data_IF_611278498170
#
_entry.id   IF_611278498170
#
_cell.length_a   1.000
_cell.length_b   1.000
_cell.length_c   1.000
_cell.angle_alpha   90.00
_cell.angle_beta   90.00
_cell.angle_gamma   90.00
#
_symmetry.space_group_name_H-M   'P 1'
#
loop_
_entity.id
_entity.type
_entity.pdbx_description
1 polymer ?
#
# COMPACT_ATOMS: atom_id res chain seq x y z
N UNK A 1 4.81 -20.49 -13.42
CA UNK A 1 4.85 -19.36 -12.71
C UNK A 1 6.58 -19.21 -13.32
N UNK A 2 7.23 -18.29 -13.51
CA UNK A 2 8.79 -18.57 -14.51
C UNK A 2 9.78 -17.61 -13.01
N UNK A 3 10.73 -19.21 -12.95
CA UNK A 3 11.37 -18.99 -11.78
C UNK A 3 12.37 -18.26 -11.50
N UNK A 4 12.96 -16.74 -13.07
CA UNK A 4 13.31 -15.98 -12.54
C UNK A 4 13.18 -14.12 -12.03
N UNK A 5 11.56 -14.04 -11.92
CA UNK A 5 11.60 -12.63 -11.18
C UNK A 5 11.78 -13.14 -9.65
N UNK A 6 11.81 -14.37 -9.09
CA UNK A 6 12.49 -13.68 -8.05
C UNK A 6 13.97 -13.40 -7.61
N UNK A 7 15.16 -14.16 -8.55
CA UNK A 7 16.36 -13.31 -8.13
C UNK A 7 16.42 -11.78 -9.13
N UNK A 8 15.36 -11.49 -9.66
CA UNK A 8 15.78 -9.52 -9.85
C UNK A 8 14.97 -9.04 -8.63
N UNK A 9 13.95 -9.59 -8.17
CA UNK A 9 13.68 -8.79 -6.80
C UNK A 9 14.64 -8.62 -5.22
N UNK A 10 15.18 -9.95 -5.48
CA UNK A 10 16.21 -9.85 -4.50
C UNK A 10 17.20 -9.65 -4.80
N UNK A 11 17.93 -9.14 -5.80
CA UNK A 11 18.84 -8.06 -6.56
C UNK A 11 18.49 -6.58 -5.98
N UNK A 12 17.45 -6.09 -6.44
CA UNK A 12 17.14 -5.08 -5.84
C UNK A 12 16.80 -4.44 -4.26
N UNK A 13 16.47 -5.47 -3.79
CA UNK A 13 16.40 -5.18 -2.10
C UNK A 13 17.86 -5.40 -1.42
N UNK A 14 18.85 -6.27 -2.18
CA UNK A 14 20.39 -5.85 -1.80
C UNK A 14 20.96 -4.61 -1.94
N UNK A 15 20.65 -3.84 -3.43
CA UNK A 15 20.93 -2.76 -3.22
C UNK A 15 20.84 -2.10 -2.55
N UNK A 16 19.43 -1.46 -2.02
CA UNK A 16 18.94 -0.92 -0.96
C UNK A 16 19.54 -0.70 0.28
N UNK A 17 20.49 -1.86 0.65
CA UNK A 17 20.94 -1.57 1.89
C UNK A 17 22.42 -1.25 2.21
N UNK A 18 22.81 -0.87 1.07
CA UNK A 18 24.52 -0.31 1.05
C UNK A 18 24.58 0.91 1.07
N UNK A 19 24.07 1.54 1.16
CA UNK A 19 23.65 3.25 1.52
C UNK A 19 23.67 3.66 2.62
N UNK A 20 24.59 4.66 3.20
CA UNK A 20 24.87 5.47 4.82
C UNK A 20 23.24 5.69 4.99
N UNK A 21 23.35 5.10 6.41
CA UNK A 21 21.62 5.33 7.09
C UNK A 21 21.83 7.19 7.18
N UNK A 22 20.94 7.73 6.92
CA UNK A 22 20.77 9.58 6.85
C UNK A 22 20.00 9.07 8.91
N UNK A 23 20.80 10.21 9.53
CA UNK A 23 20.24 10.30 10.54
C UNK A 23 18.90 11.31 10.77
N UNK A 24 17.76 10.97 11.14
CA UNK A 24 16.54 11.42 10.73
C UNK A 24 16.08 11.03 11.78
N UNK A 25 15.16 12.10 12.35
CA UNK A 25 14.09 12.04 13.86
C UNK A 25 13.06 10.38 13.37
N UNK A 26 12.35 9.77 13.86
CA UNK A 26 11.52 8.88 13.87
C UNK A 26 10.16 9.86 13.26
N UNK A 27 9.68 9.31 12.52
CA UNK A 27 8.22 9.83 11.89
C UNK A 27 6.82 9.20 11.94
N UNK A 28 5.58 10.19 12.26
CA UNK A 28 4.56 9.43 12.40
C UNK A 28 3.80 10.26 11.35
N UNK A 29 2.35 9.55 10.61
CA UNK A 29 1.76 10.18 9.65
C UNK A 29 0.40 9.50 9.99
N UNK A 30 -0.66 10.14 8.90
CA UNK A 30 -1.63 9.76 8.56
C UNK A 30 -1.66 9.57 6.88
N UNK A 31 -2.30 8.42 6.43
CA UNK A 31 -2.92 8.54 4.94
C UNK A 31 -4.78 8.46 4.78
N UNK A 32 -4.72 8.80 3.65
CA UNK A 32 -5.95 8.84 3.13
C UNK A 32 -6.32 8.09 2.00
N UNK A 33 -7.04 7.39 1.43
CA UNK A 33 -6.57 6.80 0.41
C UNK A 33 -8.33 6.72 -0.55
N UNK A 34 -8.87 6.97 -1.36
CA UNK A 34 -9.97 6.88 -2.22
C UNK A 34 -9.62 6.19 -3.66
N UNK A 35 -10.56 5.03 -4.00
CA UNK A 35 -10.27 4.41 -5.51
C UNK A 35 -10.89 5.26 -6.19
N UNK A 36 -10.37 5.29 -7.28
CA UNK A 36 -10.89 5.88 -8.95
C UNK A 36 -11.38 4.91 -10.04
N UNK A 37 -10.12 3.66 -10.21
CA UNK A 37 -10.86 2.72 -11.12
C UNK A 37 -11.05 1.58 -10.22
N UNK A 38 -11.77 0.51 -10.56
CA UNK A 38 -11.77 -0.62 -10.02
C UNK A 38 -12.06 -1.41 -10.70
N UNK A 39 -12.00 -2.70 -10.38
CA UNK A 39 -11.71 -3.84 -11.52
C UNK A 39 -12.66 -5.32 -10.87
N UNK A 40 -11.39 -5.58 -9.68
CA UNK A 40 -11.76 -6.83 -8.54
C UNK A 40 -13.02 -6.44 -7.68
N UNK A 41 -14.12 -6.53 -7.41
CA UNK A 41 -15.43 -6.24 -8.38
C UNK A 41 -15.05 -5.03 -8.85
N UNK A 42 -15.84 -4.87 -10.25
CA UNK A 42 -16.61 -3.54 -10.88
C UNK A 42 -17.82 -3.38 -9.71
N UNK A 43 -18.06 -2.21 -10.03
CA UNK A 43 -18.46 -0.80 -8.87
C UNK A 43 -18.27 -1.08 -7.67
N UNK A 44 -17.01 -1.21 -6.88
CA UNK A 44 -16.43 -1.12 -5.68
C UNK A 44 -16.02 0.16 -5.71
N UNK A 45 -16.65 0.45 -4.29
CA UNK A 45 -16.41 1.56 -3.49
C UNK A 45 -16.33 1.49 -1.87
N UNK A 46 -14.77 2.34 -1.75
CA UNK A 46 -14.25 2.41 -0.38
C UNK A 46 -13.43 3.27 -0.14
N UNK A 47 -13.00 3.53 0.78
CA UNK A 47 -11.77 4.32 1.72
C UNK A 47 -11.12 3.62 2.57
N UNK A 48 -9.36 4.16 2.48
CA UNK A 48 -8.79 3.52 3.53
C UNK A 48 -7.79 5.14 4.19
N UNK A 49 -7.89 4.45 5.44
CA UNK A 49 -7.06 5.16 6.21
C UNK A 49 -5.52 4.41 6.78
N UNK A 50 -4.76 5.54 7.46
CA UNK A 50 -3.70 4.32 7.86
C UNK A 50 -2.70 5.60 8.43
N UNK A 51 -2.33 4.99 9.80
CA UNK A 51 -1.17 5.26 10.37
C UNK A 51 0.12 4.66 9.84
N UNK A 52 1.18 5.67 9.85
CA UNK A 52 2.50 5.22 8.92
C UNK A 52 3.65 5.67 9.91
N UNK A 53 4.74 4.53 10.19
CA UNK A 53 5.60 4.96 11.24
C UNK A 53 6.77 4.71 10.15
N UNK A 54 8.16 5.74 10.20
CA UNK A 54 8.87 5.54 9.47
C UNK A 54 10.28 5.68 10.68
N UNK A 55 10.86 4.26 10.59
CA UNK A 55 12.28 4.06 11.87
C UNK A 55 13.34 4.94 11.15
N UNK A 56 14.20 5.82 12.14
CA UNK A 56 15.39 5.91 12.05
C UNK A 56 16.21 5.08 11.07
N UNK A 57 16.02 3.76 11.68
CA UNK A 57 17.18 3.41 11.08
C UNK A 57 17.10 2.89 9.45
N UNK A 58 15.69 2.97 9.05
CA UNK A 58 15.77 2.29 7.93
C UNK A 58 15.44 3.59 6.88
N UNK A 59 15.52 4.31 7.05
CA UNK A 59 16.22 5.56 5.64
C UNK A 59 17.46 5.87 5.40
N UNK A 60 17.36 5.92 4.22
CA UNK A 60 18.95 6.29 3.48
C UNK A 60 19.03 7.53 2.53
N UNK A 61 19.86 7.76 1.62
CA UNK A 61 19.35 8.99 0.72
C UNK A 61 17.99 9.17 0.02
N UNK A 62 18.21 8.20 -0.77
CA UNK A 62 16.72 7.96 -1.70
C UNK A 62 15.96 7.05 -0.98
N UNK A 63 16.63 5.95 -0.21
CA UNK A 63 15.38 4.91 -0.36
C UNK A 63 14.94 4.71 1.56
N UNK A 64 14.19 4.84 1.81
CA UNK A 64 13.19 4.56 2.94
C UNK A 64 12.54 3.17 3.04
N UNK A 65 12.57 2.74 4.34
CA UNK A 65 11.42 1.61 4.55
C UNK A 65 10.63 2.30 5.53
N UNK A 66 9.50 2.62 6.02
CA UNK A 66 8.17 2.63 6.27
C UNK A 66 7.49 1.50 7.04
N UNK A 67 6.50 1.67 7.98
CA UNK A 67 5.27 0.71 8.12
C UNK A 67 4.35 1.59 8.21
N UNK A 68 3.12 0.53 7.49
CA UNK A 68 1.89 1.29 7.81
C UNK A 68 0.82 0.21 8.21
N UNK A 69 -0.28 1.05 9.27
CA UNK A 69 -1.23 -0.59 10.09
C UNK A 69 -2.74 0.81 9.40
N UNK A 70 -3.23 0.16 8.61
CA UNK A 70 -4.65 0.77 7.77
C UNK A 70 -6.01 0.13 8.24
N UNK A 71 -7.17 0.80 8.08
CA UNK A 71 -7.97 -0.01 7.57
C UNK A 71 -8.56 0.87 6.27
N UNK A 72 -9.29 -0.23 6.02
CA UNK A 72 -10.50 0.04 4.57
C UNK A 72 -11.64 -0.51 4.88
N UNK A 73 -12.16 0.46 4.06
CA UNK A 73 -14.31 -0.02 4.23
C UNK A 73 -14.41 -0.25 3.16
N UNK A 74 -14.84 -1.08 2.09
CA UNK A 74 -15.31 -1.63 0.93
C UNK A 74 -16.63 -2.15 0.40
N UNK A 75 -17.32 -1.19 -0.03
CA UNK A 75 -18.85 -2.10 -0.47
C UNK A 75 -18.90 -1.87 -1.87
N UNK A 76 -19.99 -2.96 -2.05
CA UNK A 76 -20.22 -3.01 -3.55
C UNK A 76 -21.64 -2.36 -4.10
N UNK A 77 -21.48 -1.93 -5.04
CA UNK A 77 -23.05 -1.32 -5.68
C UNK A 77 -23.46 -1.86 -7.12
N UNK A 78 -24.88 -2.03 -7.14
CA UNK A 78 -25.33 -3.02 -8.33
C UNK A 78 -25.63 -4.19 -7.84
N UNK A 79 -26.04 -4.28 -6.71
CA UNK A 79 -26.24 -5.86 -5.70
C UNK A 79 -27.42 -5.72 -5.92
N UNK A 80 -28.23 -7.11 -5.75
CA UNK A 80 -28.91 -7.36 -5.26
C UNK A 80 -29.35 -7.27 -3.01
N UNK A 81 -27.80 -7.44 -2.74
CA UNK A 81 -27.59 -7.03 -1.48
C UNK A 81 -26.38 -6.40 -0.88
N UNK A 82 -26.71 -5.32 -0.30
CA UNK A 82 -25.93 -4.09 -0.12
C UNK A 82 -24.83 -4.80 1.18
N UNK A 83 -23.29 -5.55 0.83
CA UNK A 83 -22.71 -6.44 1.80
C UNK A 83 -21.44 -5.66 1.19
N UNK A 84 -20.89 -4.71 2.70
CA UNK A 84 -19.38 -4.19 2.74
C UNK A 84 -18.73 -5.06 3.54
N UNK A 85 -16.95 -5.03 2.95
CA UNK A 85 -16.37 -5.69 3.51
C UNK A 85 -15.52 -4.46 4.43
N UNK A 86 -14.63 -4.55 5.69
CA UNK A 86 -13.34 -4.26 6.39
C UNK A 86 -12.45 -4.95 6.80
N UNK A 87 -11.41 -4.42 6.26
CA UNK A 87 -10.07 -4.70 5.93
C UNK A 87 -9.29 -4.07 6.94
N UNK A 88 -8.30 -4.94 7.89
CA UNK A 88 -7.25 -4.41 8.48
C UNK A 88 -5.82 -4.63 8.14
N UNK A 89 -4.88 -4.10 8.05
CA UNK A 89 -3.54 -4.07 7.31
C UNK A 89 -2.25 -3.44 7.72
N UNK A 90 -1.54 -4.63 7.65
CA UNK A 90 0.05 -3.84 7.96
C UNK A 90 0.88 -4.45 6.66
N UNK A 91 1.54 -3.21 6.49
CA UNK A 91 2.65 -3.18 5.66
C UNK A 91 4.17 -2.86 5.54
N UNK A 92 4.94 -3.20 5.31
CA UNK A 92 6.13 -2.43 5.25
C UNK A 92 5.81 -2.04 3.78
N UNK A 93 6.56 -0.61 3.56
CA UNK A 93 6.45 0.46 2.52
C UNK A 93 8.00 0.27 1.82
N UNK A 94 8.11 0.36 0.75
CA UNK A 94 9.43 0.56 0.51
C UNK A 94 9.05 1.99 -0.53
N UNK A 95 9.84 2.72 -0.26
CA UNK A 95 9.77 4.43 -0.79
C UNK A 95 11.08 4.59 -1.25
N UNK A 96 11.25 4.99 -3.04
CA UNK A 96 12.09 5.27 -3.26
C UNK A 96 12.04 6.59 -3.64
N UNK A 97 13.08 7.39 -3.82
CA UNK A 97 13.02 8.60 -4.48
C UNK A 97 13.77 8.88 -5.75
N UNK A 98 13.22 9.88 -6.44
CA UNK A 98 13.83 9.97 -7.71
C UNK A 98 14.92 10.72 -7.81
N UNK A 99 14.50 12.29 -6.65
CA UNK A 99 15.18 13.00 -6.16
C UNK A 99 14.58 13.35 -4.79
N UNK A 100 15.70 14.05 -3.86
CA UNK A 100 15.09 14.89 -2.63
C UNK A 100 15.30 16.45 -2.76
N UNK A 101 14.58 16.91 -3.51
CA UNK A 101 14.75 18.08 -3.85
C UNK A 101 13.81 19.17 -2.46
N UNK A 102 14.29 19.87 -1.91
CA UNK A 102 13.35 20.90 -0.77
C UNK A 102 12.26 20.95 -0.78
N UNK A 103 12.04 21.23 -2.32
CA UNK A 103 9.75 21.79 -2.24
C UNK A 103 9.25 20.14 -3.27
N UNK A 104 9.93 19.54 -3.85
CA UNK A 104 9.19 18.56 -4.67
C UNK A 104 10.19 17.24 -4.84
N UNK A 105 9.88 16.48 -4.01
CA UNK A 105 10.47 14.91 -3.82
C UNK A 105 9.79 13.94 -4.89
N UNK A 106 9.80 13.51 -6.18
CA UNK A 106 8.99 12.30 -6.99
C UNK A 106 9.49 11.28 -6.40
N UNK A 107 8.62 10.41 -6.09
CA UNK A 107 8.94 8.72 -5.65
C UNK A 107 8.15 7.39 -5.98
N UNK A 108 8.89 6.08 -6.01
CA UNK A 108 8.11 4.96 -6.23
C UNK A 108 7.56 4.52 -5.03
N UNK A 109 6.64 4.18 -4.51
CA UNK A 109 6.24 3.24 -3.75
C UNK A 109 5.84 1.65 -3.86
N UNK A 110 6.92 0.63 -3.28
CA UNK A 110 6.33 -0.75 -3.34
C UNK A 110 5.70 -1.46 -1.83
N UNK A 111 5.15 -2.68 -1.75
CA UNK A 111 4.84 -2.59 -0.45
C UNK A 111 3.95 -4.49 -0.79
N UNK A 112 4.40 -4.72 -0.02
CA UNK A 112 3.66 -6.32 0.28
C UNK A 112 3.61 -6.77 1.95
N UNK A 113 2.09 -6.26 2.43
CA UNK A 113 1.94 -6.45 3.36
C UNK A 113 0.90 -7.57 4.16
N UNK A 114 0.11 -7.88 5.14
CA UNK A 114 -0.54 -9.02 5.45
C UNK A 114 -1.91 -7.91 5.93
N UNK A 115 -2.81 -8.93 5.56
CA UNK A 115 -4.35 -8.15 5.76
C UNK A 115 -5.36 -8.82 6.36
N UNK A 116 -6.20 -8.91 7.31
CA UNK A 116 -7.24 -9.36 8.08
C UNK A 116 -8.44 -8.70 7.58
N UNK A 117 -9.54 -9.69 6.93
CA UNK A 117 -10.75 -9.38 6.09
C UNK A 117 -11.92 -9.89 6.93
N UNK A 118 -12.80 -8.73 7.09
CA UNK A 118 -13.95 -9.64 8.48
C UNK A 118 -14.94 -10.03 8.16
N UNK A 119 -15.31 -10.72 6.68
CA UNK A 119 -15.56 -11.76 5.84
C UNK A 119 -14.62 -12.14 4.54
N UNK A 120 -15.23 -13.51 4.74
CA UNK A 120 -14.52 -13.85 3.15
C UNK A 120 -15.16 -14.22 2.29
N UNK A 121 -16.18 -13.59 2.23
CA UNK A 121 -17.17 -12.75 1.21
C UNK A 121 -17.25 -11.16 0.55
N UNK A 122 -17.59 -10.98 -0.45
CA UNK A 122 -17.53 -10.04 -0.97
C UNK A 122 -18.30 -9.72 -2.13
N UNK A 123 -20.02 -9.76 -1.63
CA UNK A 123 -20.72 -10.15 -2.97
C UNK A 123 -21.04 -11.67 -3.08
N UNK A 124 -21.10 -11.80 -4.20
CA UNK A 124 -21.22 -13.29 -4.80
C UNK A 124 -19.45 -13.53 -4.89
N UNK A 125 -18.68 -12.82 -4.77
CA UNK A 125 -17.00 -13.19 -4.87
C UNK A 125 -16.76 -13.50 -3.60
N UNK A 126 -16.35 -14.50 -3.15
CA UNK A 126 -15.85 -16.15 -2.61
C UNK A 126 -14.00 -15.46 -2.36
N UNK A 127 -13.81 -14.68 -1.49
CA UNK A 127 -12.33 -14.61 -1.04
C UNK A 127 -11.33 -15.73 -0.29
N UNK A 128 -11.98 -16.77 -0.20
CA UNK A 128 -11.28 -18.05 0.63
C UNK A 128 -11.66 -17.80 2.14
N UNK A 129 -10.40 -17.13 2.40
CA UNK A 129 -9.88 -17.09 3.99
C UNK A 129 -10.08 -16.11 4.59
N UNK A 130 -9.79 -15.36 5.85
CA UNK A 130 -9.92 -13.99 6.33
C UNK A 130 -8.51 -13.57 6.00
N UNK A 131 -7.36 -13.84 5.93
CA UNK A 131 -6.06 -13.81 5.72
C UNK A 131 -5.91 -13.53 4.53
N UNK A 132 -5.06 -12.42 4.00
CA UNK A 132 -4.43 -12.10 2.31
C UNK A 132 -3.34 -11.43 2.53
N UNK A 133 -2.70 -11.20 1.86
CA UNK A 133 -1.89 -10.39 1.05
C UNK A 133 -2.53 -9.02 1.04
N UNK A 134 -1.77 -8.15 0.85
CA UNK A 134 -2.02 -6.65 0.65
C UNK A 134 -0.88 -6.22 -0.66
N UNK A 135 -0.76 -6.51 -1.77
CA UNK A 135 0.48 -5.65 -2.81
C UNK A 135 -0.15 -4.40 -3.16
N UNK A 136 0.80 -3.46 -2.74
CA UNK A 136 0.43 -1.81 -3.57
C UNK A 136 1.99 -1.27 -4.31
N UNK A 137 1.34 -0.53 -5.17
CA UNK A 137 2.70 -0.46 -6.17
C UNK A 137 2.08 1.38 -6.38
N UNK A 138 2.62 1.86 -6.56
CA UNK A 138 2.63 3.28 -6.41
C UNK A 138 3.65 4.75 -6.76
N UNK A 139 2.95 5.64 -8.00
CA UNK A 139 3.85 6.89 -7.90
C UNK A 139 3.33 8.23 -7.02
N UNK A 140 4.58 8.44 -6.52
CA UNK A 140 4.20 9.81 -6.01
C UNK A 140 4.51 10.92 -5.88
N UNK A 141 4.51 12.23 -5.11
CA UNK A 141 5.53 13.14 -4.68
C UNK A 141 4.87 13.84 -3.38
N UNK A 142 6.43 14.10 -2.64
CA UNK A 142 6.61 14.64 -1.55
C UNK A 142 7.11 15.97 -1.73
N UNK A 143 5.79 17.02 -0.60
CA UNK A 143 6.55 17.94 -1.18
C UNK A 143 5.84 19.21 0.62
N UNK A 144 6.13 20.47 0.42
CA UNK A 144 6.19 21.60 1.66
C UNK A 144 7.25 21.41 2.19
N UNK A 145 7.44 22.37 3.01
CA UNK A 145 8.58 23.26 3.85
C UNK A 145 9.50 22.08 4.41
N UNK A 146 8.71 21.29 5.07
CA UNK A 146 9.28 20.25 5.79
C UNK A 146 9.05 19.13 5.13
N UNK A 147 8.81 18.83 4.35
CA UNK A 147 8.55 17.68 3.64
C UNK A 147 7.00 16.60 3.83
N UNK A 148 6.41 17.60 4.57
CA UNK A 148 4.88 16.56 5.51
C UNK A 148 4.04 16.44 4.64
N UNK A 149 3.70 16.63 3.28
CA UNK A 149 2.68 16.14 2.31
C UNK A 149 3.45 15.34 1.27
N UNK A 150 2.59 14.21 0.89
CA UNK A 150 2.15 13.50 -0.22
C UNK A 150 1.11 12.92 -0.94
N UNK A 151 1.35 13.01 -2.27
CA UNK A 151 0.00 12.95 -2.77
C UNK A 151 0.89 11.67 -3.45
N UNK A 152 -0.11 10.24 -4.26
CA UNK A 152 -0.01 9.14 -4.40
C UNK A 152 -1.03 8.31 -5.49
N UNK A 153 -0.38 8.44 -6.55
CA UNK A 153 -1.23 7.30 -7.40
C UNK A 153 -0.73 5.81 -7.38
N UNK A 154 -1.37 4.99 -6.73
CA UNK A 154 -1.21 3.38 -6.61
C UNK A 154 -2.50 2.88 -7.12
N UNK A 155 -1.99 1.44 -7.46
CA UNK A 155 -2.34 -0.34 -7.64
C UNK A 155 -1.80 -0.60 -6.38
N UNK A 156 -3.69 -1.29 -6.00
CA UNK A 156 -3.72 -1.89 -4.71
C UNK A 156 -4.45 -3.45 -4.88
N UNK A 157 -3.93 -4.21 -4.39
CA UNK A 157 -4.35 -5.56 -4.53
C UNK A 157 -4.77 -6.47 -3.43
N UNK A 158 -5.13 -7.20 -3.35
CA UNK A 158 -5.57 -8.39 -2.17
C UNK A 158 -6.10 -9.18 -2.78
N UNK A 159 -4.83 -10.60 -1.93
CA UNK A 159 -5.29 -11.65 -1.98
C UNK A 159 -4.83 -13.27 -1.59
N UNK A 160 -5.34 -13.88 -1.11
CA UNK A 160 -4.84 -14.94 -0.32
C UNK A 160 -3.32 -15.30 -1.06
N UNK A 161 -2.59 -15.77 -1.75
CA UNK A 161 -1.97 -16.08 -2.33
C UNK A 161 -2.09 -17.70 -2.93
N UNK A 162 -3.21 -17.84 -3.23
CA UNK A 162 -3.46 -20.05 -3.20
C UNK A 162 -3.21 -20.27 -1.97
N UNK A 163 -3.36 -19.52 -0.93
CA UNK A 163 -2.88 -20.60 0.40
C UNK A 163 -4.59 -21.32 0.36
N UNK A 164 -5.60 -20.75 0.04
CA UNK A 164 -7.21 -21.57 -0.56
C UNK A 164 -7.50 -21.70 -1.32
N UNK A 165 -8.56 -22.36 -1.85
CA UNK A 165 -9.08 -22.97 -3.12
C UNK A 165 -9.29 -22.33 -3.70
N UNK A 166 -9.98 -20.78 -2.76
CA UNK A 166 -10.93 -19.70 -3.25
C UNK A 166 -9.98 -19.00 -3.18
N UNK A 167 -10.07 -18.08 -4.72
CA UNK A 167 -9.43 -16.50 -4.30
C UNK A 167 -9.94 -15.66 -5.38
N UNK A 168 -11.02 -15.04 -4.96
CA UNK A 168 -11.54 -14.03 -5.63
C UNK A 168 -11.03 -12.65 -5.89
N UNK A 169 -10.28 -12.48 -4.80
CA UNK A 169 -9.33 -10.84 -4.76
C UNK A 169 -9.94 -9.69 -4.63
N UNK A 170 -9.49 -8.84 -4.53
CA UNK A 170 -9.65 -7.38 -4.53
C UNK A 170 -8.39 -6.92 -5.28
N UNK A 171 -9.30 -5.93 -6.26
CA UNK A 171 -7.93 -5.02 -7.60
C UNK A 171 -8.68 -3.42 -7.49
N UNK A 172 -7.68 -2.70 -7.22
CA UNK A 172 -8.23 -1.18 -7.31
C UNK A 172 -6.84 -0.89 -8.14
N UNK A 173 -6.97 -0.76 -9.64
CA UNK A 173 -6.00 -0.35 -10.71
C UNK A 173 -5.80 0.99 -10.26
N UNK A 174 -6.68 1.99 -10.24
CA UNK A 174 -6.01 3.38 -9.42
C UNK A 174 -6.87 3.70 -8.37
N UNK A 175 -6.02 4.31 -7.34
CA UNK A 175 -5.88 4.79 -6.28
C UNK A 175 -5.26 6.24 -5.78
N UNK A 176 -6.02 6.85 -5.50
CA UNK A 176 -5.89 8.39 -4.80
C UNK A 176 -5.15 8.16 -3.48
N UNK A 177 -3.67 8.92 -3.00
CA UNK A 177 -3.65 8.70 -1.67
C UNK A 177 -3.11 10.37 -1.44
N UNK A 178 -3.38 10.68 -0.01
CA UNK A 178 -3.13 11.41 0.52
C UNK A 178 -2.28 11.08 1.74
N UNK A 179 -1.33 11.66 2.29
CA UNK A 179 -0.65 11.40 3.50
C UNK A 179 0.10 12.75 3.87
N UNK A 180 0.08 12.92 5.45
CA UNK A 180 0.47 14.02 5.85
C UNK A 180 1.70 13.46 6.91
N UNK A 181 2.61 13.81 7.37
CA UNK A 181 3.48 13.54 8.63
C UNK A 181 3.48 14.26 9.50
N UNK A 182 3.55 13.89 10.52
CA UNK A 182 3.79 14.64 11.95
C UNK A 182 5.18 15.11 12.14
N UNK A 183 5.70 16.25 12.16
CA UNK A 183 7.29 16.58 12.33
C UNK A 183 7.33 17.25 13.46
#
# INVERSE_FOLDING_TARGET
MHPRLWKIVFKLFFFALLSSTVKASPSVGLSFSVPVITKDPEYLHGYRAALWYQPPSLNWEHTQIYFDAGFGHWWVTNTSAYRSLNIYSISPILRYYFTREPFFSPFFNISIGLAYLTKTHLEKRNLGMHFSFQDQLGFGVTFGQKKQFSLLLSALHYSNGSLCSMNAGITVPLMITAEYGFA
#
